data_IF_094672157745
#
_entry.id   IF_094672157745
#
_cell.length_a   1.000
_cell.length_b   1.000
_cell.length_c   1.000
_cell.angle_alpha   90.00
_cell.angle_beta   90.00
_cell.angle_gamma   90.00
#
_symmetry.space_group_name_H-M   'P 1'
#
loop_
_entity.id
_entity.type
_entity.pdbx_description
1 polymer ?
#
# COMPACT_ATOMS: atom_id res chain seq x y z
N UNK A 1 23.56 -1.72 4.44
CA UNK A 1 23.61 -1.45 5.84
C UNK A 1 21.86 -2.25 6.41
N UNK A 2 21.92 -3.21 6.80
CA UNK A 2 20.50 -3.55 7.53
C UNK A 2 20.14 -2.70 8.75
N UNK A 3 19.49 -1.88 8.89
CA UNK A 3 19.03 -1.80 9.71
C UNK A 3 17.62 -1.71 10.39
N UNK A 4 17.62 -2.36 11.46
CA UNK A 4 16.88 -3.22 12.23
C UNK A 4 17.29 -2.82 13.56
N UNK A 5 15.89 -1.67 14.13
CA UNK A 5 16.68 -0.69 15.41
C UNK A 5 15.31 -0.53 16.01
N UNK A 6 15.12 -1.08 17.15
CA UNK A 6 14.26 -0.85 18.26
C UNK A 6 14.26 0.25 18.88
N UNK A 7 13.06 1.37 19.12
CA UNK A 7 13.41 2.85 19.91
C UNK A 7 11.96 2.75 20.59
N UNK A 8 13.07 3.60 21.67
CA UNK A 8 11.79 4.17 23.28
C UNK A 8 11.47 5.20 22.93
N UNK A 9 10.29 5.31 23.87
CA UNK A 9 9.89 6.56 23.43
C UNK A 9 10.25 7.86 24.35
N UNK A 10 10.31 8.98 23.89
CA UNK A 10 11.31 9.92 23.86
C UNK A 10 12.70 10.09 23.29
N UNK A 11 12.69 8.84 22.60
CA UNK A 11 14.38 9.00 22.01
C UNK A 11 14.61 9.65 20.68
N UNK A 12 15.89 10.29 20.80
CA UNK A 12 16.09 11.05 19.49
C UNK A 12 16.16 10.26 17.82
N UNK A 13 15.48 10.43 17.00
CA UNK A 13 15.97 9.58 15.54
C UNK A 13 16.34 10.83 14.80
N UNK A 14 17.61 10.56 13.71
CA UNK A 14 17.54 11.27 12.91
C UNK A 14 17.43 10.91 11.12
N UNK A 15 16.69 11.75 10.68
CA UNK A 15 16.64 11.47 8.79
C UNK A 15 17.67 11.84 8.54
N UNK A 16 18.45 11.31 7.68
CA UNK A 16 19.73 11.95 6.68
C UNK A 16 19.52 11.98 5.16
N UNK A 17 19.86 13.12 5.06
CA UNK A 17 19.33 13.16 3.74
C UNK A 17 20.03 12.36 2.66
N UNK A 18 21.69 12.15 2.57
CA UNK A 18 22.11 11.67 1.87
C UNK A 18 23.07 10.47 2.71
N UNK A 19 22.86 10.09 3.75
CA UNK A 19 23.89 9.02 4.67
C UNK A 19 23.12 7.65 4.41
N UNK A 20 23.74 6.37 4.42
CA UNK A 20 23.42 5.17 4.43
C UNK A 20 22.82 5.02 5.90
N UNK A 21 22.34 5.59 7.19
CA UNK A 21 21.52 5.35 8.15
C UNK A 21 19.69 5.50 7.49
N UNK A 22 19.52 6.12 8.49
CA UNK A 22 18.00 6.13 8.22
C UNK A 22 17.72 7.64 7.01
N UNK A 23 17.44 7.13 6.35
CA UNK A 23 17.19 7.84 4.92
C UNK A 23 15.35 7.71 4.26
N UNK A 24 14.71 8.87 3.88
CA UNK A 24 13.39 8.44 3.37
C UNK A 24 13.44 8.69 1.87
N UNK A 25 12.88 8.09 0.94
CA UNK A 25 12.78 8.48 -0.43
C UNK A 25 11.48 8.26 -0.73
N UNK A 26 10.95 9.20 -2.03
CA UNK A 26 12.28 9.98 -2.78
C UNK A 26 12.51 10.68 -1.90
N UNK A 27 14.09 11.93 -2.27
CA UNK A 27 14.75 11.83 -2.00
C UNK A 27 14.84 13.07 -1.18
N UNK A 28 13.69 14.15 -2.41
CA UNK A 28 12.75 15.59 -2.62
C UNK A 28 12.04 15.56 -0.93
N UNK A 29 11.38 14.19 -0.88
CA UNK A 29 10.83 14.62 0.72
C UNK A 29 10.98 15.00 1.53
N UNK A 30 12.49 15.08 1.84
CA UNK A 30 13.32 15.57 2.99
C UNK A 30 13.35 17.15 2.89
N UNK A 31 13.33 17.90 1.88
CA UNK A 31 13.02 19.19 1.85
C UNK A 31 11.81 19.55 2.52
N UNK A 32 10.30 18.94 1.82
CA UNK A 32 9.23 18.87 2.18
C UNK A 32 9.26 18.97 4.02
N UNK A 33 9.76 18.00 4.70
CA UNK A 33 9.22 18.16 6.19
C UNK A 33 9.61 18.99 6.89
N UNK A 34 8.53 19.31 8.03
CA UNK A 34 8.88 20.85 8.96
C UNK A 34 8.72 20.13 9.86
N UNK A 35 8.98 21.64 11.01
CA UNK A 35 9.03 21.35 12.42
C UNK A 35 7.31 20.55 12.64
N UNK A 36 7.18 19.75 13.77
CA UNK A 36 5.59 19.20 14.54
C UNK A 36 5.10 18.27 13.00
N UNK A 37 5.93 18.47 11.94
CA UNK A 37 5.04 17.07 11.18
C UNK A 37 5.47 15.41 11.91
N UNK A 38 4.05 14.75 11.85
CA UNK A 38 4.45 13.44 12.45
C UNK A 38 4.27 12.13 11.54
N UNK A 39 5.37 11.31 11.36
CA UNK A 39 5.52 10.40 10.97
C UNK A 39 5.43 9.13 11.10
N UNK A 40 4.76 8.52 10.44
CA UNK A 40 4.14 6.83 11.02
C UNK A 40 5.52 6.06 10.11
N UNK A 41 6.17 4.95 10.96
CA UNK A 41 7.06 4.59 10.16
C UNK A 41 6.49 2.95 10.42
N UNK A 42 6.69 2.14 8.85
CA UNK A 42 6.50 0.61 9.22
C UNK A 42 4.99 0.09 9.31
N UNK A 43 4.78 -0.84 9.47
CA UNK A 43 3.28 -1.04 10.38
C UNK A 43 3.36 -1.69 11.79
N UNK A 44 4.65 -1.45 12.42
CA UNK A 44 5.02 -1.86 13.87
C UNK A 44 5.02 -0.76 14.85
N UNK A 45 4.15 0.24 15.13
CA UNK A 45 4.12 1.40 15.52
C UNK A 45 4.87 2.35 15.30
N UNK A 46 5.69 2.28 14.84
CA UNK A 46 6.87 3.64 15.43
C UNK A 46 6.13 4.67 14.89
N UNK A 47 6.10 5.94 16.08
CA UNK A 47 5.87 7.16 15.15
C UNK A 47 6.95 8.38 16.25
N UNK A 48 7.04 8.68 15.05
CA UNK A 48 8.33 10.42 15.18
C UNK A 48 7.56 11.41 14.98
N UNK A 49 8.26 12.33 15.14
CA UNK A 49 7.53 13.94 15.43
C UNK A 49 9.22 14.62 14.85
N UNK A 50 8.73 15.54 14.13
CA UNK A 50 10.27 16.73 13.64
C UNK A 50 10.37 17.40 14.08
N UNK A 51 11.58 17.72 15.46
CA UNK A 51 11.91 18.72 16.17
C UNK A 51 12.54 20.01 15.20
N UNK A 52 13.40 19.60 14.55
CA UNK A 52 14.44 20.36 14.00
C UNK A 52 14.66 20.12 12.47
N UNK A 53 15.10 21.18 11.95
CA UNK A 53 15.17 20.67 10.35
C UNK A 53 16.61 21.76 10.38
N UNK A 54 17.92 20.61 10.40
CA UNK A 54 19.03 20.61 9.57
C UNK A 54 19.35 20.71 7.99
N UNK A 55 20.39 21.47 7.08
CA UNK A 55 20.61 21.01 5.80
C UNK A 55 20.95 19.72 5.42
N UNK A 56 21.83 19.15 6.33
CA UNK A 56 22.33 18.00 5.91
C UNK A 56 21.25 16.65 6.68
N UNK A 57 20.23 16.93 8.02
CA UNK A 57 19.20 15.88 8.61
C UNK A 57 18.18 16.61 9.64
N UNK A 58 17.63 16.31 9.46
CA UNK A 58 16.28 16.34 10.54
C UNK A 58 16.28 15.45 11.71
N UNK A 59 15.79 16.38 12.86
CA UNK A 59 16.04 15.53 14.34
C UNK A 59 14.25 15.30 14.48
N UNK A 60 14.50 14.43 14.66
CA UNK A 60 13.07 14.10 14.93
C UNK A 60 12.71 13.46 16.45
N UNK A 61 11.75 13.45 17.13
CA UNK A 61 11.69 12.52 18.68
C UNK A 61 10.64 11.49 18.43
N UNK A 62 10.62 10.16 19.07
CA UNK A 62 9.89 9.24 19.40
C UNK A 62 8.96 9.75 20.13
N UNK A 63 7.58 9.25 19.42
CA UNK A 63 6.46 9.57 20.10
C UNK A 63 5.90 8.65 20.35
N UNK A 64 5.91 7.43 19.87
CA UNK A 64 5.12 5.82 20.10
C UNK A 64 6.47 4.82 19.78
N UNK A 65 6.54 3.68 20.45
CA UNK A 65 7.78 3.33 20.24
C UNK A 65 7.51 2.31 19.24
N UNK A 66 8.73 1.68 18.64
CA UNK A 66 8.44 0.45 17.69
C UNK A 66 9.69 0.57 17.04
N UNK A 67 9.95 -0.35 15.95
CA UNK A 67 11.01 -0.65 15.39
C UNK A 67 11.41 0.04 13.79
N UNK A 68 12.32 0.54 13.80
CA UNK A 68 13.21 1.08 12.39
C UNK A 68 13.92 -0.17 11.73
N UNK A 69 13.33 -0.04 10.30
CA UNK A 69 13.58 -1.61 9.44
C UNK A 69 14.00 -1.25 7.69
N UNK A 70 14.44 -1.52 7.24
CA UNK A 70 14.58 -0.95 6.10
C UNK A 70 13.57 -1.05 5.34
N UNK A 71 13.24 -0.23 4.00
CA UNK A 71 12.42 0.04 3.33
C UNK A 71 10.76 -0.32 3.72
N UNK A 72 10.81 0.08 5.01
CA UNK A 72 9.40 0.56 5.33
C UNK A 72 8.49 1.63 4.87
N UNK A 73 7.65 1.60 4.63
CA UNK A 73 6.71 2.46 4.14
C UNK A 73 7.03 3.79 5.38
N UNK A 74 6.61 5.12 4.52
CA UNK A 74 6.54 6.50 6.07
C UNK A 74 5.61 6.85 5.29
N UNK A 75 4.58 7.61 6.28
CA UNK A 75 3.19 7.93 6.36
C UNK A 75 3.49 8.92 7.16
N UNK A 76 3.03 10.35 6.21
CA UNK A 76 3.09 11.95 6.92
C UNK A 76 1.73 12.04 7.36
N UNK A 77 1.18 12.52 9.00
CA UNK A 77 0.00 11.92 9.04
C UNK A 77 -0.26 13.39 9.10
N UNK A 78 -0.09 14.29 9.65
CA UNK A 78 -0.84 15.88 10.13
C UNK A 78 -1.12 16.64 9.12
N UNK A 79 -0.36 16.31 7.70
CA UNK A 79 -0.62 16.81 6.59
C UNK A 79 -0.16 16.24 5.39
N UNK A 80 -0.61 16.82 4.20
CA UNK A 80 0.02 16.23 2.89
C UNK A 80 0.89 16.82 1.98
N UNK A 81 2.04 16.24 1.28
CA UNK A 81 2.69 16.32 0.80
C UNK A 81 2.47 15.91 -0.74
N UNK A 82 2.75 17.06 -1.61
CA UNK A 82 2.18 16.65 -3.11
C UNK A 82 3.90 15.93 -3.68
N UNK A 83 3.77 14.75 -4.07
CA UNK A 83 4.65 14.11 -4.69
C UNK A 83 4.34 14.34 -6.26
N UNK A 84 5.52 13.67 -6.77
CA UNK A 84 5.31 13.46 -8.37
C UNK A 84 4.72 11.61 -8.53
N UNK A 85 3.76 11.63 -9.26
CA UNK A 85 3.36 9.98 -9.37
C UNK A 85 3.86 8.91 -9.91
N UNK A 86 5.20 9.56 -10.25
CA UNK A 86 6.71 8.61 -11.21
C UNK A 86 7.84 9.55 -10.61
N UNK A 87 8.83 8.99 -9.67
CA UNK A 87 10.04 8.75 -9.33
C UNK A 87 10.89 8.73 -10.93
N UNK A 88 12.44 9.30 -11.11
CA UNK A 88 13.18 8.92 -11.46
C UNK A 88 13.72 7.49 -11.75
N UNK A 89 13.69 6.79 -10.52
CA UNK A 89 13.57 5.13 -10.83
C UNK A 89 12.51 4.87 -10.99
N UNK A 90 11.46 5.10 -10.66
CA UNK A 90 10.36 4.50 -11.56
C UNK A 90 10.25 4.25 -13.07
N UNK A 91 10.67 5.84 -13.38
CA UNK A 91 10.68 6.19 -14.90
C UNK A 91 11.98 5.33 -15.33
N UNK A 92 13.10 4.75 -15.06
CA UNK A 92 13.79 4.04 -15.63
C UNK A 92 12.97 2.20 -15.78
N UNK A 93 13.02 2.62 -14.40
CA UNK A 93 12.44 0.66 -14.24
C UNK A 93 11.27 0.71 -15.39
N UNK A 94 10.51 1.32 -15.86
CA UNK A 94 9.29 1.31 -16.72
C UNK A 94 10.94 1.07 -17.83
N UNK A 95 11.54 1.96 -18.36
CA UNK A 95 12.68 1.88 -19.54
C UNK A 95 12.96 0.28 -19.67
N UNK A 96 13.76 0.11 -18.56
CA UNK A 96 13.94 -1.55 -18.64
C UNK A 96 12.98 -2.72 -18.92
N UNK A 97 11.48 -2.17 -18.09
CA UNK A 97 10.93 -3.16 -18.43
C UNK A 97 10.15 -3.32 -19.68
N UNK A 98 10.02 -2.34 -20.70
CA UNK A 98 9.42 -2.07 -21.99
C UNK A 98 10.41 -2.85 -22.85
N UNK A 99 12.06 -2.34 -22.76
CA UNK A 99 13.15 -3.85 -23.49
C UNK A 99 12.93 -4.59 -23.06
N UNK A 100 13.02 -5.20 -22.29
CA UNK A 100 12.49 -6.62 -21.58
C UNK A 100 11.01 -7.06 -22.05
N UNK A 101 10.11 -6.80 -22.49
CA UNK A 101 9.00 -7.06 -23.85
C UNK A 101 7.82 -7.75 -22.24
N UNK A 102 8.12 -6.81 -20.45
CA UNK A 102 6.84 -6.75 -19.99
C UNK A 102 5.63 -5.75 -20.34
N UNK A 103 4.55 -6.45 -19.93
CA UNK A 103 3.41 -6.10 -20.93
C UNK A 103 2.40 -5.81 -19.34
N UNK A 104 2.56 -5.94 -17.90
CA UNK A 104 1.68 -5.60 -17.25
C UNK A 104 2.72 -4.88 -15.76
N UNK A 105 1.38 -4.15 -15.54
CA UNK A 105 2.55 -2.60 -14.95
C UNK A 105 1.19 -2.29 -13.70
N UNK A 106 1.80 -1.73 -12.70
CA UNK A 106 0.87 -1.58 -11.58
C UNK A 106 1.09 -0.27 -11.15
N UNK A 107 0.45 0.74 -10.98
CA UNK A 107 0.33 2.23 -10.42
C UNK A 107 0.39 1.99 -8.77
N UNK A 108 1.38 1.94 -7.70
CA UNK A 108 0.72 2.31 -6.39
C UNK A 108 0.13 3.72 -6.52
N UNK A 109 -0.14 3.91 -4.76
CA UNK A 109 -0.81 5.29 -4.82
C UNK A 109 -1.63 6.58 -6.24
N UNK A 110 -2.37 5.44 -6.54
CA UNK A 110 -3.28 6.40 -7.86
C UNK A 110 -3.81 7.65 -6.63
N UNK A 111 -3.64 8.59 -6.94
CA UNK A 111 -4.59 9.40 -6.47
C UNK A 111 -5.53 10.59 -7.26
N UNK A 112 -5.47 10.27 -8.68
CA UNK A 112 -6.18 11.13 -9.51
C UNK A 112 -6.02 10.73 -10.82
N UNK A 113 -8.04 10.90 -11.18
CA UNK A 113 -7.37 10.35 -13.16
C UNK A 113 -6.73 11.02 -13.78
N UNK A 114 -5.67 12.48 -13.56
CA UNK A 114 -5.02 12.91 -13.85
C UNK A 114 -3.62 12.07 -13.92
N UNK A 115 -3.32 11.11 -12.67
CA UNK A 115 -2.41 9.84 -12.77
C UNK A 115 -2.70 9.15 -13.71
N UNK A 116 -3.64 8.57 -13.89
CA UNK A 116 -4.40 7.29 -15.02
C UNK A 116 -3.81 7.82 -16.37
N UNK A 117 -4.53 9.16 -16.41
CA UNK A 117 -4.09 9.43 -17.69
C UNK A 117 -2.99 9.03 -18.32
N UNK A 118 -2.40 10.25 -17.23
CA UNK A 118 -0.19 10.26 -17.43
C UNK A 118 0.60 9.01 -17.77
N UNK A 119 -0.36 8.02 -16.85
CA UNK A 119 -0.01 6.41 -17.10
C UNK A 119 -0.45 5.84 -18.19
N UNK A 120 -1.50 6.28 -18.54
CA UNK A 120 -1.94 4.90 -19.76
C UNK A 120 -1.35 6.04 -21.23
N UNK A 121 -1.03 7.39 -21.06
CA UNK A 121 0.16 7.90 -22.22
C UNK A 121 1.46 7.70 -22.66
N UNK A 122 1.96 6.59 -21.22
CA UNK A 122 3.39 6.34 -20.74
C UNK A 122 3.49 4.84 -21.76
N UNK A 123 2.35 4.14 -21.18
CA UNK A 123 2.36 2.75 -21.45
C UNK A 123 1.16 2.44 -22.20
N UNK A 124 0.78 2.61 -23.82
CA UNK A 124 -0.25 2.46 -24.27
C UNK A 124 -1.08 1.12 -24.67
N UNK A 125 0.08 -0.04 -24.64
CA UNK A 125 -0.51 -0.80 -25.09
C UNK A 125 -0.35 -2.46 -24.12
N UNK A 126 -0.03 -1.57 -22.75
CA UNK A 126 0.45 -2.47 -21.22
C UNK A 126 -0.86 -2.59 -20.65
N UNK A 127 -1.28 -3.47 -19.89
CA UNK A 127 -2.13 -4.11 -19.14
C UNK A 127 -1.95 -3.05 -17.90
N UNK A 128 -2.77 -2.30 -16.70
CA UNK A 128 -2.45 -1.55 -15.90
C UNK A 128 -3.34 -1.70 -14.42
N UNK A 129 -2.69 -1.73 -13.48
CA UNK A 129 -3.88 -2.20 -12.70
C UNK A 129 -3.51 -1.13 -11.76
N UNK A 130 -4.36 -0.10 -11.23
CA UNK A 130 -4.23 0.98 -10.62
C UNK A 130 -4.94 0.70 -8.81
N UNK A 131 -3.62 1.17 -8.20
CA UNK A 131 -3.47 1.03 -6.78
C UNK A 131 -4.67 1.81 -5.74
N UNK A 132 -5.52 1.63 -5.09
CA UNK A 132 -6.36 2.42 -4.13
C UNK A 132 -6.01 2.13 -3.01
N UNK A 133 -4.72 3.43 -2.44
CA UNK A 133 -4.70 2.89 -1.20
C UNK A 133 -4.11 4.99 0.01
N UNK A 134 -4.98 4.95 -1.04
CA UNK A 134 -4.81 6.55 -0.25
C UNK A 134 -6.33 7.01 0.14
N UNK A 135 -6.67 8.07 1.22
CA UNK A 135 -7.92 9.35 1.38
C UNK A 135 -8.16 9.66 0.30
N UNK A 136 -7.28 10.12 -0.25
CA UNK A 136 -7.61 11.28 -1.81
C UNK A 136 -7.82 9.98 -3.05
N UNK A 137 -7.10 8.97 -3.39
CA UNK A 137 -7.70 7.76 -3.84
C UNK A 137 -9.64 7.82 -3.70
N UNK A 138 -10.06 7.84 -2.16
CA UNK A 138 -11.22 7.59 -1.72
C UNK A 138 -12.44 8.38 -2.37
N UNK A 139 -11.50 9.63 -1.90
CA UNK A 139 -12.25 11.37 -2.49
C UNK A 139 -12.60 11.76 -3.98
N UNK A 140 -11.54 10.98 -4.58
CA UNK A 140 -11.63 11.13 -6.14
C UNK A 140 -11.99 9.55 -6.49
N UNK A 141 -12.47 8.71 -5.99
CA UNK A 141 -13.05 7.47 -6.84
C UNK A 141 -13.95 7.26 -8.39
N UNK A 142 -15.38 8.46 -8.40
CA UNK A 142 -15.56 8.07 -9.48
C UNK A 142 -14.79 8.81 -10.90
N UNK A 143 -14.02 9.42 -10.40
CA UNK A 143 -13.35 10.08 -12.04
C UNK A 143 -12.35 9.15 -12.21
N UNK A 144 -11.22 8.44 -11.37
CA UNK A 144 -10.50 7.64 -11.02
C UNK A 144 -11.11 6.70 -11.58
N UNK A 145 -12.13 5.58 -11.46
CA UNK A 145 -12.55 4.68 -12.25
C UNK A 145 -13.03 5.09 -13.54
N UNK A 146 -13.76 6.14 -13.88
CA UNK A 146 -14.21 6.41 -15.27
C UNK A 146 -12.55 6.33 -16.22
N UNK A 147 -10.99 6.26 -15.86
CA UNK A 147 -10.41 6.09 -16.50
C UNK A 147 -9.46 4.85 -16.54
N UNK A 148 -9.85 4.57 -15.39
CA UNK A 148 -8.96 2.90 -15.83
C UNK A 148 -9.91 1.67 -15.66
N UNK A 149 -9.76 0.36 -15.72
CA UNK A 149 -10.36 -0.67 -15.99
C UNK A 149 -10.11 -1.95 -15.01
N UNK A 150 -8.83 -1.81 -14.70
CA UNK A 150 -8.63 -2.56 -13.48
C UNK A 150 -7.62 -1.79 -12.42
N UNK A 151 -8.68 -2.35 -10.88
CA UNK A 151 -7.95 -1.54 -9.56
C UNK A 151 -7.67 -2.98 -8.78
N UNK A 152 -6.98 -2.32 -7.68
CA UNK A 152 -6.59 -3.02 -7.10
C UNK A 152 -6.89 -2.06 -5.32
N UNK A 153 -7.50 -2.12 -4.33
CA UNK A 153 -7.86 -2.17 -2.95
C UNK A 153 -6.88 -2.78 -2.06
N UNK A 154 -5.54 -2.01 -2.13
CA UNK A 154 -4.57 -2.76 -0.80
C UNK A 154 -4.98 -1.80 0.55
N UNK A 155 -5.57 -3.04 1.25
CA UNK A 155 -5.91 -2.62 2.53
C UNK A 155 -4.90 -2.27 3.56
N UNK A 156 -3.39 -2.84 3.69
CA UNK A 156 -2.24 -2.43 4.55
C UNK A 156 -2.45 -1.01 4.17
N UNK A 157 -1.82 -0.34 2.81
CA UNK A 157 -1.62 0.88 2.78
C UNK A 157 -2.89 2.03 3.27
N UNK A 158 -3.89 0.99 2.87
CA UNK A 158 -5.29 2.28 2.75
C UNK A 158 -5.57 2.54 4.48
N UNK A 159 -4.88 1.53 5.38
CA UNK A 159 -5.63 1.71 6.87
C UNK A 159 -4.55 2.65 7.51
N UNK A 160 -3.29 3.11 6.74
CA UNK A 160 -2.53 3.79 6.97
C UNK A 160 -3.05 5.45 6.90
N UNK A 161 -3.49 5.36 5.84
CA UNK A 161 -4.24 6.83 5.24
C UNK A 161 -5.41 7.02 6.06
N UNK A 162 -6.45 6.15 6.63
CA UNK A 162 -7.26 5.94 7.41
C UNK A 162 -7.41 5.57 8.60
N UNK A 163 -8.15 5.10 9.34
CA UNK A 163 -8.62 4.11 10.02
C UNK A 163 -9.09 2.65 9.99
N UNK A 164 -8.76 1.63 10.53
CA UNK A 164 -8.19 0.60 9.91
C UNK A 164 -10.29 0.15 10.58
N UNK A 165 -11.18 0.68 11.37
CA UNK A 165 -12.01 0.27 11.56
C UNK A 165 -13.35 0.92 10.46
N UNK A 166 -12.60 1.86 9.51
CA UNK A 166 -13.46 2.75 7.95
C UNK A 166 -12.77 1.35 6.95
N UNK A 167 -12.10 0.30 7.21
CA UNK A 167 -11.44 -0.27 5.95
C UNK A 167 -12.65 -1.48 5.40
N UNK A 168 -13.50 -2.22 6.40
CA UNK A 168 -14.67 -2.53 5.26
C UNK A 168 -15.97 -1.75 4.84
N UNK A 169 -15.79 -0.48 5.40
CA UNK A 169 -16.31 0.47 4.45
C UNK A 169 -16.42 0.61 3.28
N UNK A 170 -14.79 1.13 3.67
CA UNK A 170 -14.38 1.61 1.92
C UNK A 170 -14.01 0.04 0.97
N UNK A 171 -14.11 -1.05 1.39
CA UNK A 171 -13.94 -2.24 0.48
C UNK A 171 -15.33 -2.21 -0.08
N UNK A 172 -15.93 -2.31 0.87
CA UNK A 172 -17.37 -2.62 0.14
C UNK A 172 -17.83 -1.01 -0.66
N UNK A 173 -17.62 -0.04 -0.54
CA UNK A 173 -18.08 1.61 -1.16
C UNK A 173 -17.09 1.08 -2.57
N UNK A 174 -16.02 0.78 -3.07
CA UNK A 174 -15.20 0.85 -3.72
C UNK A 174 -16.13 -0.42 -4.69
N UNK A 175 -16.20 -1.34 -4.49
CA UNK A 175 -16.71 -2.95 -4.92
C UNK A 175 -17.79 -2.37 -5.54
N UNK A 176 -18.99 -2.18 -4.91
CA UNK A 176 -20.35 -1.48 -5.22
C UNK A 176 -20.02 -0.51 -6.33
N UNK A 177 -19.23 0.50 -6.39
CA UNK A 177 -18.92 1.72 -7.34
C UNK A 177 -18.30 0.84 -8.72
N UNK A 178 -17.54 -0.11 -8.36
CA UNK A 178 -16.77 -0.89 -9.66
C UNK A 178 -18.02 -1.38 -10.11
N UNK A 179 -18.90 -2.01 -9.76
CA UNK A 179 -19.94 -2.90 -10.44
C UNK A 179 -20.81 -2.52 -10.99
N UNK A 180 -21.00 -1.14 -10.51
CA UNK A 180 -22.05 0.13 -11.27
C UNK A 180 -21.44 0.50 -12.63
N UNK A 181 -19.61 1.26 -12.46
CA UNK A 181 -18.86 1.22 -13.56
C UNK A 181 -18.43 0.34 -14.56
N UNK A 182 -18.77 -1.11 -14.13
CA UNK A 182 -18.52 -2.68 -15.30
C UNK A 182 -16.93 -2.02 -14.93
N UNK A 183 -16.58 -2.00 -13.84
CA UNK A 183 -14.45 -2.59 -13.66
C UNK A 183 -14.14 -3.17 -12.73
N UNK A 184 -13.01 -3.80 -12.59
CA UNK A 184 -12.49 -4.77 -12.37
C UNK A 184 -11.74 -4.42 -10.77
N UNK A 185 -11.97 -4.86 -9.73
CA UNK A 185 -11.32 -4.69 -8.67
C UNK A 185 -10.89 -5.75 -7.73
N UNK A 186 -9.67 -5.79 -7.60
CA UNK A 186 -9.19 -7.12 -7.04
C UNK A 186 -9.14 -6.63 -5.88
N UNK A 187 -8.76 -7.64 -4.23
CA UNK A 187 -8.94 -7.07 -3.06
C UNK A 187 -7.03 -7.43 -2.65
N UNK A 188 -6.30 -6.92 -2.03
CA UNK A 188 -5.13 -7.35 -1.43
C UNK A 188 -4.70 -7.36 0.34
N UNK A 189 -4.14 -8.03 0.51
CA UNK A 189 -3.71 -7.76 1.42
C UNK A 189 -4.29 -8.58 3.21
N UNK A 190 -3.57 -9.26 3.74
CA UNK A 190 -4.78 -9.40 5.32
C UNK A 190 -5.76 -10.36 5.10
N UNK A 191 -5.60 -11.36 4.16
CA UNK A 191 -6.85 -12.41 4.29
C UNK A 191 -6.07 -13.44 4.58
N UNK A 192 -5.19 -14.25 5.03
CA UNK A 192 -4.64 -15.13 5.77
C UNK A 192 -3.47 -14.64 6.53
N UNK A 193 -3.30 -13.63 7.50
CA UNK A 193 -2.58 -13.32 8.42
C UNK A 193 -1.95 -14.26 9.34
N UNK A 194 -3.06 -14.93 9.90
CA UNK A 194 -2.87 -16.05 10.80
C UNK A 194 -1.37 -16.87 10.43
N UNK A 195 -1.78 -16.97 8.83
CA UNK A 195 -1.34 -18.34 8.26
C UNK A 195 0.42 -18.17 7.99
N UNK A 196 0.61 -16.80 8.16
CA UNK A 196 1.98 -16.57 7.81
C UNK A 196 2.73 -17.28 9.29
N UNK A 197 2.26 -17.68 10.22
CA UNK A 197 2.88 -18.64 11.75
C UNK A 197 2.10 -19.88 11.63
N UNK A 198 1.21 -20.11 11.37
CA UNK A 198 0.10 -21.12 11.43
C UNK A 198 -0.47 -21.96 10.45
N UNK A 199 -0.74 -22.97 10.23
CA UNK A 199 -1.14 -23.84 8.76
C UNK A 199 -2.33 -23.45 8.72
N UNK A 200 -3.04 -23.32 9.24
CA UNK A 200 -4.85 -23.24 9.58
C UNK A 200 -5.38 -21.68 9.46
N UNK A 201 -6.38 -21.27 8.56
CA UNK A 201 -6.93 -19.78 9.00
C UNK A 201 -7.83 -19.59 10.29
N UNK A 202 -7.83 -18.26 10.70
CA UNK A 202 -9.21 -17.80 11.46
C UNK A 202 -10.29 -18.71 10.68
N UNK A 203 -11.62 -18.41 11.18
CA UNK A 203 -12.69 -18.48 10.89
C UNK A 203 -13.21 -17.20 10.36
N UNK A 204 -12.58 -15.92 11.13
CA UNK A 204 -12.90 -14.20 11.03
C UNK A 204 -12.02 -14.33 9.66
N UNK A 205 -10.89 -14.78 9.01
CA UNK A 205 -10.18 -14.86 7.99
C UNK A 205 -11.07 -15.04 6.32
N UNK A 206 -11.58 -16.68 6.89
CA UNK A 206 -12.26 -17.69 5.96
C UNK A 206 -13.61 -16.76 5.67
N UNK A 207 -14.49 -16.24 6.49
CA UNK A 207 -15.24 -15.11 6.33
C UNK A 207 -15.19 -14.08 5.36
N UNK A 208 -13.95 -13.29 5.54
CA UNK A 208 -13.54 -12.07 5.21
C UNK A 208 -13.00 -12.33 3.41
N UNK A 209 -12.41 -13.62 3.38
CA UNK A 209 -12.40 -14.03 2.26
C UNK A 209 -13.70 -14.23 0.95
N UNK A 210 -14.56 -14.91 1.56
CA UNK A 210 -15.86 -15.31 0.80
C UNK A 210 -16.77 -14.16 1.24
N UNK A 211 -16.63 -13.41 1.88
CA UNK A 211 -17.67 -12.07 1.73
C UNK A 211 -17.28 -11.42 0.93
N UNK A 212 -15.95 -10.42 1.05
CA UNK A 212 -15.26 -10.04 -0.28
C UNK A 212 -15.33 -10.28 -1.79
N UNK A 213 -15.61 -11.66 -2.23
CA UNK A 213 -15.96 -12.30 -3.22
C UNK A 213 -17.36 -12.22 -3.47
N UNK A 214 -18.19 -12.38 -2.56
CA UNK A 214 -19.87 -11.62 -2.62
C UNK A 214 -19.99 -10.28 -2.86
N UNK A 215 -19.33 -9.75 -1.85
CA UNK A 215 -19.26 -7.95 -2.16
C UNK A 215 -18.78 -7.89 -3.93
N UNK A 216 -18.58 -8.29 -4.66
CA UNK A 216 -17.70 -8.18 -6.01
C UNK A 216 -16.56 -7.88 -6.57
N UNK A 217 -15.58 -8.62 -5.66
CA UNK A 217 -13.95 -8.78 -6.09
C UNK A 217 -13.78 -9.55 -6.88
N UNK A 218 -13.32 -9.03 -8.32
CA UNK A 218 -12.58 -9.62 -9.31
C UNK A 218 -11.87 -10.95 -9.20
N UNK A 219 -10.64 -10.45 -8.03
CA UNK A 219 -9.70 -11.65 -7.07
C UNK A 219 -9.28 -11.21 -6.05
N UNK A 220 -8.38 -11.88 -5.56
CA UNK A 220 -7.77 -11.88 -3.95
C UNK A 220 -6.07 -12.12 -4.48
N UNK A 221 -5.42 -11.32 -3.49
CA UNK A 221 -3.89 -11.05 -3.79
C UNK A 221 -3.47 -10.98 -2.61
N UNK A 222 -2.89 -12.26 -2.04
CA UNK A 222 -2.18 -12.57 -0.57
C UNK A 222 -0.84 -12.02 -1.06
N UNK A 223 -0.01 -11.46 -0.04
CA UNK A 223 1.19 -10.98 -0.16
C UNK A 223 2.21 -11.16 0.94
N UNK A 224 2.55 -10.76 2.17
CA UNK A 224 3.49 -11.41 3.07
C UNK A 224 3.06 -12.94 3.37
N UNK A 225 1.92 -13.63 3.42
CA UNK A 225 1.18 -14.94 3.48
C UNK A 225 2.41 -16.33 2.25
N UNK A 226 2.71 -14.91 1.57
CA UNK A 226 2.93 -15.94 0.14
C UNK A 226 4.63 -15.76 0.20
N UNK A 227 4.86 -14.27 0.71
CA UNK A 227 6.26 -14.17 0.29
C UNK A 227 7.27 -14.30 1.54
N UNK A 228 6.81 -14.51 2.71
CA UNK A 228 7.73 -14.70 3.80
C UNK A 228 7.12 -15.16 5.14
N UNK A 229 5.88 -15.66 4.68
CA UNK A 229 4.91 -17.04 5.94
C UNK A 229 5.60 -17.83 5.75
N UNK A 230 5.51 -19.21 6.45
CA UNK A 230 5.83 -20.32 6.67
C UNK A 230 5.03 -21.63 6.12
N UNK A 231 4.04 -20.87 5.77
CA UNK A 231 2.70 -21.94 4.90
C UNK A 231 2.41 -21.58 3.88
N UNK A 232 2.90 -21.13 2.66
CA UNK A 232 2.61 -20.15 1.41
C UNK A 232 1.40 -21.20 0.46
N UNK A 233 1.67 -22.53 0.78
CA UNK A 233 1.30 -23.69 -0.06
C UNK A 233 -0.12 -23.44 0.77
N UNK A 234 0.27 -24.03 1.85
CA UNK A 234 -1.33 -23.85 2.61
C UNK A 234 -2.49 -23.13 2.59
N UNK A 235 -1.47 -21.27 1.96
CA UNK A 235 -2.60 -19.96 2.03
C UNK A 235 -3.38 -20.11 0.78
N UNK A 236 -2.85 -20.10 -0.36
CA UNK A 236 -3.02 -20.53 -1.69
C UNK A 236 -4.51 -21.75 -1.70
N UNK A 237 -3.81 -23.06 -1.23
CA UNK A 237 -5.14 -24.03 -1.58
C UNK A 237 -6.23 -24.06 -0.63
N UNK A 238 -5.98 -23.11 0.91
CA UNK A 238 -7.55 -22.75 1.15
C UNK A 238 -8.44 -21.81 0.68
N UNK A 239 -7.58 -20.34 -0.15
CA UNK A 239 -8.01 -20.00 -0.53
C UNK A 239 -8.70 -20.23 -1.70
N UNK A 240 -8.12 -21.40 -2.54
CA UNK A 240 -8.94 -22.00 -3.92
C UNK A 240 -10.00 -22.85 -3.49
N UNK A 241 -10.33 -23.27 -1.82
CA UNK A 241 -11.46 -23.81 -1.46
C UNK A 241 -12.37 -23.01 -1.01
N UNK A 242 -12.28 -21.89 -1.06
CA UNK A 242 -13.31 -20.77 -0.61
C UNK A 242 -13.53 -20.49 -1.76
N UNK A 243 -12.78 -20.06 -2.86
CA UNK A 243 -13.30 -19.49 -4.28
C UNK A 243 -14.44 -21.24 -4.86
N UNK A 244 -13.79 -22.19 -4.63
CA UNK A 244 -15.08 -23.58 -4.92
C UNK A 244 -16.39 -23.50 -3.97
N UNK A 245 -16.22 -23.13 -3.00
CA UNK A 245 -17.72 -22.63 -2.26
C UNK A 245 -18.12 -21.90 -3.04
N UNK A 246 -17.68 -20.79 -3.14
CA UNK A 246 -18.38 -19.04 -3.71
C UNK A 246 -19.08 -19.45 -4.91
N UNK A 247 -18.11 -20.59 -5.62
CA UNK A 247 -18.71 -20.87 -7.37
C UNK A 247 -19.96 -21.81 -7.12
N UNK A 248 -20.28 -22.62 -6.16
CA UNK A 248 -21.42 -23.52 -5.97
C UNK A 248 -21.98 -22.69 -5.62
N UNK A 249 -22.31 -21.71 -4.72
CA UNK A 249 -23.70 -20.84 -4.14
C UNK A 249 -24.23 -20.09 -4.67
N UNK A 250 -22.92 -19.19 -6.03
CA UNK A 250 -23.87 -18.34 -6.38
C UNK A 250 -24.39 -18.52 -8.10
#
# INVERSE_FOLDING_TARGET
VKIKKNYKINKNIYIDKNNNNFNIYPPEVFDFLKKDDQLHVGFEGLKIVVVKHYSSRIKCKVTNPGILDNNKGVHLINRKINLNYLTKKDKLAIEIAIKNNIKNFALSFTNSAKDIYKFNKLLPNCRKIFKLETSRAIKNLDSIMNCGKDFLIDRGDLSKETTIEKIPFYQKLILKKAKKKKVNVFVATNFLESMMNNPYPTRGEANDIYTTLVDGAKGLVLAGETAVGNFPTECVQFLLKIIKVFKLHK
#
